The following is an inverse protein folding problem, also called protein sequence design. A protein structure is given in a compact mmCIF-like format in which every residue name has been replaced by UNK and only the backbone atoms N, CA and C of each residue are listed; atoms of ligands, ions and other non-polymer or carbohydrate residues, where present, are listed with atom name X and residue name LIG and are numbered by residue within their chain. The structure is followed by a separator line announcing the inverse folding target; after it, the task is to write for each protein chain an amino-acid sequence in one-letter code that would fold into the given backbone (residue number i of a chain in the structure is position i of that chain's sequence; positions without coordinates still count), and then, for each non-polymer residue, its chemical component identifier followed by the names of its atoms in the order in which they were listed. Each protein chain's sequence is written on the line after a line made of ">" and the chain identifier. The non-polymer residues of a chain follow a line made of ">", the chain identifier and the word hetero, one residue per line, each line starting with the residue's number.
data_IF_383709473094
#
_entry.id   IF_383709473094
#
_cell.length_a   1.000
_cell.length_b   1.000
_cell.length_c   1.000
_cell.angle_alpha   90.00
_cell.angle_beta   90.00
_cell.angle_gamma   90.00
#
_symmetry.space_group_name_H-M   'P 1'
#
loop_
_entity.id
_entity.type
_entity.pdbx_description
1 polymer ?
#
# COMPACT_ATOMS: atom_id res chain seq x y z
N UNK A 1 13.61 -15.37 44.86
CA UNK A 1 15.17 -14.53 45.48
C UNK A 1 14.28 -13.08 45.29
N UNK A 2 13.76 -12.81 46.91
CA UNK A 2 12.86 -11.37 46.97
C UNK A 2 13.84 -10.25 46.69
N UNK A 3 13.70 -9.32 46.61
CA UNK A 3 14.35 -8.06 46.00
C UNK A 3 14.35 -7.47 47.34
N UNK A 4 15.78 -6.84 48.43
CA UNK A 4 15.50 -6.19 49.74
C UNK A 4 16.31 -5.59 49.97
N UNK A 5 16.31 -4.27 48.89
CA UNK A 5 16.83 -3.48 49.05
C UNK A 5 16.66 -2.30 48.45
N UNK A 6 16.10 -0.73 48.60
CA UNK A 6 15.38 0.20 47.70
C UNK A 6 16.43 0.82 46.59
N UNK A 7 17.97 0.23 46.52
CA UNK A 7 18.75 0.91 45.45
C UNK A 7 18.56 -0.40 44.87
N UNK A 8 18.16 -1.49 45.04
CA UNK A 8 17.82 -2.45 43.75
C UNK A 8 16.43 -2.24 43.18
N UNK A 9 15.72 -1.79 43.63
CA UNK A 9 14.37 -1.28 42.91
C UNK A 9 14.58 -0.22 42.10
N UNK A 10 15.34 0.79 42.56
CA UNK A 10 15.97 1.97 41.72
C UNK A 10 16.74 1.62 40.78
N UNK A 11 17.73 0.72 40.96
CA UNK A 11 18.11 0.44 39.38
C UNK A 11 17.70 -0.54 38.43
N UNK A 12 16.76 -1.27 38.90
CA UNK A 12 15.76 -2.25 37.98
C UNK A 12 15.13 -1.32 37.05
N UNK A 13 14.62 0.05 37.85
CA UNK A 13 13.74 0.96 37.29
C UNK A 13 14.44 1.88 36.19
N UNK A 14 15.92 1.80 36.78
CA UNK A 14 16.64 2.91 35.34
C UNK A 14 16.95 1.99 34.11
N UNK A 15 17.26 0.44 34.42
CA UNK A 15 17.47 -0.31 33.90
C UNK A 15 15.81 -0.76 32.77
N UNK A 16 14.84 -0.82 33.30
CA UNK A 16 13.33 -0.88 32.51
C UNK A 16 13.13 0.09 32.04
N UNK A 17 13.69 1.35 32.59
CA UNK A 17 13.74 2.88 31.52
C UNK A 17 14.46 2.65 30.27
N UNK A 18 15.89 2.15 30.77
CA UNK A 18 16.82 2.31 29.25
C UNK A 18 16.62 1.64 28.65
N UNK A 19 15.48 0.22 28.72
CA UNK A 19 15.04 -0.87 27.89
C UNK A 19 14.22 0.08 27.10
N UNK A 20 13.04 0.47 27.93
CA UNK A 20 11.79 1.60 26.72
C UNK A 20 12.56 2.86 26.29
N UNK A 21 13.86 3.47 26.62
CA UNK A 21 14.33 4.04 26.27
C UNK A 21 15.01 4.05 24.64
N UNK A 22 14.96 2.84 24.52
CA UNK A 22 15.47 2.13 23.06
C UNK A 22 14.38 1.75 21.87
N UNK A 23 12.99 2.19 22.36
CA UNK A 23 12.14 2.38 21.51
C UNK A 23 12.04 4.05 21.27
N UNK A 24 12.84 4.51 20.56
CA UNK A 24 12.56 5.49 19.84
C UNK A 24 11.17 4.92 18.31
N UNK A 25 10.08 5.61 19.13
CA UNK A 25 9.18 5.51 18.21
C UNK A 25 9.75 6.28 16.77
N UNK A 26 10.19 5.53 15.85
CA UNK A 26 10.14 6.17 14.27
C UNK A 26 9.31 6.83 14.41
N UNK A 27 9.06 7.64 14.47
CA UNK A 27 8.00 8.63 13.62
C UNK A 27 8.54 8.96 12.56
N UNK A 28 8.54 8.20 11.22
CA UNK A 28 8.86 8.09 10.09
C UNK A 28 7.31 8.64 9.29
N UNK A 29 7.47 9.89 9.21
CA UNK A 29 6.43 9.89 7.71
C UNK A 29 6.39 9.28 7.01
N UNK A 30 5.84 8.31 6.91
CA UNK A 30 5.42 6.85 5.66
C UNK A 30 5.69 7.73 4.62
N UNK A 31 6.59 8.09 3.67
CA UNK A 31 6.58 8.25 2.77
C UNK A 31 6.00 7.67 1.70
N UNK A 32 5.07 7.54 0.83
CA UNK A 32 5.16 6.69 -0.26
C UNK A 32 5.27 7.36 -1.59
N UNK A 33 5.02 6.92 -3.09
CA UNK A 33 5.89 7.45 -3.96
C UNK A 33 5.60 6.16 -5.26
N UNK A 34 4.49 6.84 -6.45
CA UNK A 34 4.37 6.25 -7.75
C UNK A 34 5.59 6.24 -8.09
N UNK A 35 5.50 4.75 -8.95
CA UNK A 35 6.84 5.08 -10.06
C UNK A 35 6.98 3.78 -11.18
N UNK A 36 7.43 4.14 -12.62
CA UNK A 36 6.86 3.48 -13.71
C UNK A 36 6.32 4.56 -14.72
N UNK A 37 6.15 5.38 -14.25
CA UNK A 37 5.03 6.44 -15.04
C UNK A 37 5.87 7.23 -15.86
N UNK A 38 6.97 7.90 -16.56
CA UNK A 38 7.94 8.51 -17.22
C UNK A 38 8.88 7.48 -17.67
N UNK A 39 9.77 8.20 -18.54
CA UNK A 39 10.60 7.25 -19.42
C UNK A 39 11.85 7.85 -18.50
N UNK A 40 11.57 8.58 -18.38
CA UNK A 40 13.45 9.36 -17.81
C UNK A 40 13.32 9.34 -16.28
N UNK A 41 12.57 8.28 -15.86
CA UNK A 41 12.94 7.57 -14.29
C UNK A 41 14.27 6.72 -14.10
N UNK A 42 14.23 6.72 -13.27
CA UNK A 42 15.68 6.31 -13.04
C UNK A 42 14.73 4.52 -12.49
N UNK A 43 16.31 3.76 -11.75
CA UNK A 43 15.62 1.86 -11.93
C UNK A 43 14.83 1.73 -10.22
N UNK A 44 13.73 0.87 -10.24
CA UNK A 44 13.19 1.06 -9.13
C UNK A 44 14.18 0.65 -8.08
N UNK A 45 15.10 -0.42 -8.33
CA UNK A 45 15.79 -0.13 -7.22
C UNK A 45 16.84 0.84 -6.43
N UNK A 46 16.83 2.26 -7.69
CA UNK A 46 18.01 3.11 -7.46
C UNK A 46 16.49 4.12 -6.31
N UNK A 47 15.39 3.91 -6.63
CA UNK A 47 14.22 4.74 -5.97
C UNK A 47 14.28 3.84 -4.72
N UNK A 48 14.26 2.56 -4.70
CA UNK A 48 14.02 2.46 -3.10
C UNK A 48 15.74 2.16 -2.48
N UNK A 49 16.83 2.08 -3.14
CA UNK A 49 18.02 2.68 -2.41
C UNK A 49 18.35 3.90 -1.56
N UNK A 50 16.91 4.58 -2.57
CA UNK A 50 17.38 6.07 -1.26
C UNK A 50 17.36 6.46 -0.15
N UNK A 51 16.21 5.16 0.21
CA UNK A 51 15.69 5.30 1.91
C UNK A 51 14.74 6.07 2.21
N UNK A 52 14.41 6.97 1.38
CA UNK A 52 13.23 8.19 1.78
C UNK A 52 11.90 7.52 1.30
N UNK A 53 11.52 6.40 1.07
CA UNK A 53 10.17 5.49 0.91
C UNK A 53 9.84 4.41 1.61
N UNK A 54 9.05 4.21 1.93
CA UNK A 54 8.22 3.10 2.96
C UNK A 54 7.60 2.35 2.36
N UNK A 55 6.86 3.25 0.82
CA UNK A 55 5.69 2.69 0.23
C UNK A 55 5.86 3.14 -1.28
N UNK A 56 6.25 1.95 -2.36
CA UNK A 56 6.41 2.49 -4.03
C UNK A 56 5.36 1.67 -4.73
N UNK A 57 3.93 2.25 -5.06
CA UNK A 57 3.23 2.18 -6.08
C UNK A 57 3.68 1.88 -7.43
N UNK A 58 3.65 1.13 -8.37
CA UNK A 58 4.15 0.73 -9.63
C UNK A 58 3.15 0.91 -10.60
N UNK A 59 3.17 1.24 -11.47
CA UNK A 59 2.16 1.57 -12.53
C UNK A 59 2.75 0.63 -13.96
N UNK A 60 4.25 -0.20 -13.90
CA UNK A 60 4.95 -0.78 -14.46
C UNK A 60 5.35 -2.00 -13.98
N UNK A 61 5.50 -3.15 -15.43
CA UNK A 61 6.02 -4.43 -14.79
C UNK A 61 7.42 -4.06 -14.32
N UNK A 62 8.36 -4.59 -13.26
CA UNK A 62 9.65 -4.62 -12.65
C UNK A 62 9.87 -5.87 -12.73
N UNK A 63 11.11 -5.92 -12.59
CA UNK A 63 11.65 -7.12 -12.11
C UNK A 63 12.52 -6.48 -10.74
N UNK A 64 13.02 -5.86 -10.09
CA UNK A 64 13.77 -5.13 -8.90
C UNK A 64 12.50 -5.34 -7.88
N UNK A 65 11.44 -5.71 -7.99
CA UNK A 65 10.80 -5.87 -6.31
C UNK A 65 11.24 -6.46 -5.32
N UNK A 66 11.96 -7.58 -5.67
CA UNK A 66 12.40 -8.42 -4.46
C UNK A 66 13.64 -7.12 -4.35
N UNK A 67 14.50 -6.29 -4.85
CA UNK A 67 15.67 -5.06 -4.12
C UNK A 67 14.64 -4.34 -3.14
N UNK A 68 13.26 -3.95 -3.51
CA UNK A 68 13.10 -2.91 -2.82
C UNK A 68 12.15 -3.68 -1.18
N UNK A 69 11.87 -5.28 -1.23
CA UNK A 69 11.19 -5.70 -0.60
C UNK A 69 12.14 -5.94 0.63
N UNK A 70 13.57 -6.28 0.46
CA UNK A 70 14.43 -6.80 0.93
C UNK A 70 14.85 -5.75 1.73
N UNK A 71 14.76 -4.33 1.19
CA UNK A 71 15.02 -3.38 2.10
C UNK A 71 13.60 -2.36 3.12
N UNK A 72 12.79 -3.81 2.98
CA UNK A 72 11.43 -3.39 3.74
C UNK A 72 10.79 -1.98 3.02
N UNK A 73 11.13 -2.01 2.12
CA UNK A 73 9.71 -0.85 1.28
C UNK A 73 9.13 -1.81 0.78
N UNK A 74 7.79 -1.47 0.69
CA UNK A 74 6.69 -1.93 0.43
C UNK A 74 6.44 -1.88 -0.94
N UNK A 75 5.98 -2.94 -1.87
CA UNK A 75 5.54 -2.77 -3.23
C UNK A 75 4.50 -2.62 -3.89
N UNK A 76 3.77 -1.99 -3.83
CA UNK A 76 2.26 -1.99 -4.58
C UNK A 76 2.31 -2.21 -6.17
N UNK A 77 0.93 -2.79 -6.36
CA UNK A 77 0.71 -2.80 -8.20
C UNK A 77 -0.55 -1.56 -7.93
N UNK A 78 -0.22 -0.24 -8.75
CA UNK A 78 -1.46 0.40 -9.05
C UNK A 78 -2.27 0.51 -10.00
N UNK A 79 -3.56 0.04 -9.97
CA UNK A 79 -4.83 0.40 -10.76
C UNK A 79 -5.24 1.40 -11.28
N UNK A 80 -5.49 1.08 -12.37
CA UNK A 80 -6.28 2.67 -12.56
C UNK A 80 -5.58 3.76 -13.30
N UNK A 81 -5.38 4.93 -13.09
CA UNK A 81 -4.76 5.83 -13.58
C UNK A 81 -5.85 6.65 -14.00
N UNK A 82 -5.42 7.47 -15.26
CA UNK A 82 -5.88 8.18 -16.38
C UNK A 82 -6.52 7.65 -17.01
N UNK A 83 -7.68 7.86 -17.17
CA UNK A 83 -8.23 6.98 -18.81
C UNK A 83 -9.65 6.89 -18.42
N UNK A 84 -10.83 5.78 -18.70
CA UNK A 84 -11.45 5.47 -19.12
C UNK A 84 -12.16 4.07 -19.10
N UNK A 85 -12.18 3.81 -17.53
CA UNK A 85 -12.33 2.14 -17.38
C UNK A 85 -13.27 2.05 -16.13
N UNK A 86 -13.69 0.86 -15.81
CA UNK A 86 -14.64 0.43 -15.30
C UNK A 86 -15.07 -1.24 -14.57
N UNK A 87 -15.47 -1.45 -13.83
CA UNK A 87 -15.94 -2.72 -13.70
C UNK A 87 -17.54 -2.79 -13.96
N UNK A 88 -18.06 -3.58 -14.60
CA UNK A 88 -19.34 -4.09 -15.40
C UNK A 88 -20.34 -4.65 -14.39
N UNK A 89 -19.91 -4.89 -13.15
CA UNK A 89 -21.11 -6.02 -12.23
C UNK A 89 -19.95 -6.53 -10.82
N UNK A 90 -20.61 -7.39 -10.31
CA UNK A 90 -20.23 -7.90 -9.10
C UNK A 90 -18.86 -9.02 -9.49
N UNK A 91 -19.83 -9.81 -10.46
CA UNK A 91 -18.66 -10.82 -11.00
C UNK A 91 -17.81 -10.70 -11.44
N UNK A 92 -17.55 -9.64 -12.86
CA UNK A 92 -16.41 -9.12 -13.07
C UNK A 92 -15.68 -8.59 -11.96
N UNK A 93 -16.07 -7.79 -10.65
CA UNK A 93 -15.31 -6.98 -9.81
C UNK A 93 -14.17 -8.41 -9.02
N UNK A 94 -14.89 -9.65 -9.07
CA UNK A 94 -14.47 -11.10 -8.73
C UNK A 94 -13.43 -11.94 -9.21
N UNK A 95 -13.54 -11.35 -10.87
CA UNK A 95 -12.72 -12.29 -11.65
C UNK A 95 -11.41 -11.12 -11.90
N UNK A 96 -11.88 -9.40 -11.71
CA UNK A 96 -10.69 -9.08 -11.64
C UNK A 96 -9.65 -8.99 -10.07
N UNK A 97 -10.69 -9.34 -9.02
CA UNK A 97 -9.90 -9.90 -7.99
C UNK A 97 -8.99 -11.30 -8.11
N UNK A 98 -9.47 -12.30 -8.45
CA UNK A 98 -8.60 -13.73 -8.83
C UNK A 98 -7.77 -13.57 -9.81
N UNK A 99 -8.07 -12.58 -10.61
CA UNK A 99 -6.80 -12.03 -11.75
C UNK A 99 -6.27 -11.56 -11.06
N UNK A 100 -5.69 -10.61 -9.73
CA UNK A 100 -4.57 -9.52 -9.08
C UNK A 100 -4.08 -10.41 -8.24
N UNK A 101 -5.07 -11.64 -7.58
CA UNK A 101 -4.71 -12.77 -6.43
C UNK A 101 -3.68 -13.32 -7.11
N UNK A 102 -4.30 -14.08 -8.01
CA UNK A 102 -3.42 -15.28 -8.45
C UNK A 102 -1.71 -14.67 -9.49
N UNK A 103 -2.11 -13.45 -10.20
CA UNK A 103 -1.02 -12.78 -11.03
C UNK A 103 -0.10 -12.15 -10.03
N UNK A 104 -0.23 -11.30 -9.70
CA UNK A 104 0.65 -10.30 -8.56
C UNK A 104 0.69 -10.66 -6.68
N UNK A 105 -0.44 -11.58 -6.43
CA UNK A 105 -0.15 -11.34 -5.01
C UNK A 105 0.00 -13.33 -4.82
N UNK A 106 -0.28 -14.02 -3.81
CA UNK A 106 0.33 -14.87 -2.77
C UNK A 106 -0.55 -15.87 -4.15
N UNK A 107 -1.56 -15.64 -4.50
CA UNK A 107 -2.01 -16.82 -5.44
C UNK A 107 -1.60 -17.74 -6.38
N UNK A 108 -1.96 -19.00 -6.27
CA UNK A 108 -1.20 -19.34 -7.73
C UNK A 108 -2.33 -20.71 -8.61
N UNK A 109 -2.48 -19.87 -9.48
CA UNK A 109 -3.14 -21.06 -10.60
C UNK A 109 -3.12 -21.27 -12.16
N UNK A 110 -2.96 -22.56 -12.45
CA UNK A 110 -2.48 -22.49 -13.96
C UNK A 110 -3.08 -21.89 -15.31
N UNK A 111 -4.13 -21.19 -15.00
CA UNK A 111 -4.82 -20.46 -15.88
C UNK A 111 -4.13 -18.87 -15.85
N UNK A 112 -3.87 -18.21 -14.97
CA UNK A 112 -3.60 -17.11 -14.54
C UNK A 112 -1.43 -17.00 -15.22
N UNK A 113 -0.86 -16.28 -16.10
CA UNK A 113 0.44 -15.76 -16.20
C UNK A 113 0.81 -15.51 -14.61
N UNK A 114 2.08 -15.28 -14.49
CA UNK A 114 2.25 -14.39 -13.45
C UNK A 114 3.39 -13.22 -14.27
N UNK A 115 2.84 -11.96 -14.82
CA UNK A 115 3.80 -10.88 -15.45
C UNK A 115 5.17 -10.82 -14.98
N UNK A 116 5.22 -10.66 -13.96
CA UNK A 116 6.81 -10.67 -12.83
C UNK A 116 7.19 -11.75 -12.48
N UNK A 117 6.95 -12.62 -13.06
CA UNK A 117 7.90 -14.21 -12.87
C UNK A 117 7.07 -14.16 -11.13
N UNK A 118 8.31 -14.67 -10.23
CA UNK A 118 7.80 -15.28 -9.24
C UNK A 118 7.59 -14.45 -8.25
N UNK A 119 7.75 -13.30 -8.49
CA UNK A 119 7.72 -11.94 -7.24
C UNK A 119 5.92 -11.50 -6.38
N UNK A 120 6.07 -11.57 -4.93
CA UNK A 120 4.89 -11.31 -5.01
C UNK A 120 4.63 -10.28 -4.51
N UNK A 121 3.59 -8.95 -4.52
CA UNK A 121 3.33 -7.85 -4.11
C UNK A 121 2.90 -7.76 -2.46
N UNK A 122 3.29 -6.85 -2.29
CA UNK A 122 2.58 -6.39 -0.48
C UNK A 122 0.93 -5.94 -0.62
N UNK A 123 0.72 -5.50 -2.31
CA UNK A 123 -1.08 -4.90 -2.00
C UNK A 123 -1.10 -4.40 -3.20
N UNK A 124 -2.55 -4.05 -3.46
CA UNK A 124 -3.15 -2.87 -4.51
C UNK A 124 -3.33 -2.12 -4.13
N UNK A 125 -2.95 -0.89 -4.99
CA UNK A 125 -3.02 0.95 -5.13
C UNK A 125 -4.50 1.13 -5.97
N UNK A 126 -5.44 1.46 -5.42
CA UNK A 126 -6.71 1.98 -6.11
C UNK A 126 -6.57 3.60 -6.54
N UNK A 127 -5.82 3.82 -7.59
CA UNK A 127 -5.70 5.16 -8.10
C UNK A 127 -7.06 5.06 -9.17
N UNK A 128 -8.11 5.15 -8.86
CA UNK A 128 -9.17 5.61 -9.23
C UNK A 128 -9.62 6.73 -10.20
N UNK A 129 -9.42 7.32 -11.03
CA UNK A 129 -9.45 8.61 -11.16
C UNK A 129 -10.35 9.08 -12.72
N UNK A 130 -11.03 7.91 -13.60
CA UNK A 130 -11.98 7.59 -14.44
C UNK A 130 -12.86 6.95 -14.74
N UNK A 131 -13.95 7.10 -15.39
CA UNK A 131 -14.71 5.94 -16.13
C UNK A 131 -15.96 5.93 -15.19
N UNK A 132 -16.55 4.13 -14.70
CA UNK A 132 -17.04 4.54 -13.90
C UNK A 132 -16.96 4.60 -12.15
N UNK A 133 -17.73 4.53 -11.18
CA UNK A 133 -17.55 4.34 -9.54
C UNK A 133 -18.37 3.09 -9.15
N UNK A 134 -18.51 1.90 -9.79
CA UNK A 134 -19.50 0.72 -9.76
C UNK A 134 -18.57 -0.16 -9.44
N UNK A 135 -18.66 -0.97 -8.39
CA UNK A 135 -18.30 -2.22 -7.70
C UNK A 135 -17.03 -2.12 -7.49
N UNK A 136 -16.14 -1.25 -7.22
CA UNK A 136 -14.95 -1.33 -6.49
C UNK A 136 -15.32 -2.07 -4.75
N UNK A 137 -16.13 -1.42 -4.23
CA UNK A 137 -16.47 -2.12 -2.47
C UNK A 137 -16.17 -3.83 -3.22
N UNK A 138 -16.69 -4.05 -4.10
CA UNK A 138 -16.83 -5.68 -4.32
C UNK A 138 -15.34 -5.93 -4.51
N UNK A 139 -14.62 -5.33 -5.45
CA UNK A 139 -13.27 -5.56 -5.56
C UNK A 139 -12.57 -5.31 -4.41
N UNK A 140 -12.59 -4.49 -3.45
CA UNK A 140 -12.13 -4.66 -2.07
C UNK A 140 -12.48 -5.56 -1.18
N UNK A 141 -13.67 -5.64 -1.60
CA UNK A 141 -14.09 -7.12 -0.46
C UNK A 141 -15.10 -7.06 0.27
N UNK A 142 -16.43 -5.96 0.24
CA UNK A 142 -17.52 -6.56 0.30
C UNK A 142 -18.39 -4.63 1.44
N UNK A 143 -19.62 -5.06 0.83
CA UNK A 143 -20.72 -4.61 1.80
C UNK A 143 -21.09 -3.11 2.10
N UNK A 144 -22.36 -2.19 1.31
CA UNK A 144 -22.14 -0.60 1.96
C UNK A 144 -23.08 -0.30 3.15
N UNK A 145 -22.22 0.84 3.50
CA UNK A 145 -23.65 2.24 4.22
C UNK A 145 -22.85 3.05 4.16
N UNK A 146 -23.75 4.15 3.89
CA UNK A 146 -22.45 5.85 3.11
C UNK A 146 -21.60 6.55 3.55
N UNK A 147 -20.95 7.12 2.58
CA UNK A 147 -20.33 8.72 2.52
C UNK A 147 -18.43 8.06 2.78
N UNK A 148 -17.91 8.29 2.54
CA UNK A 148 -17.27 9.51 1.38
C UNK A 148 -16.22 9.13 0.50
N UNK A 149 -16.13 10.53 -0.84
CA UNK A 149 -15.42 10.22 -2.28
C UNK A 149 -15.98 9.61 -3.56
N UNK A 150 -16.09 10.34 -4.31
CA UNK A 150 -16.50 10.43 -5.33
C UNK A 150 -16.25 8.91 -6.39
N UNK A 151 -15.26 8.73 -6.39
CA UNK A 151 -14.93 7.51 -6.89
C UNK A 151 -14.93 5.92 -6.15
N UNK A 152 -14.18 6.51 -5.26
CA UNK A 152 -13.56 5.00 -4.13
C UNK A 152 -14.51 5.03 -2.94
N UNK A 153 -15.93 6.28 -3.05
CA UNK A 153 -16.29 6.03 -1.60
C UNK A 153 -17.11 5.06 -0.80
N UNK A 154 -17.78 4.12 -1.86
CA UNK A 154 -17.90 2.90 -1.06
C UNK A 154 -17.32 2.09 -1.48
N UNK A 155 -16.33 1.56 -1.86
CA UNK A 155 -14.91 1.11 -1.27
C UNK A 155 -13.98 1.60 0.28
N UNK A 156 -13.94 3.11 0.27
CA UNK A 156 -13.19 3.63 1.86
C UNK A 156 -14.23 2.98 2.78
N UNK A 157 -14.79 2.62 2.66
CA UNK A 157 -15.85 2.32 3.99
C UNK A 157 -15.90 1.10 4.24
N UNK A 158 -15.33 0.10 3.38
CA UNK A 158 -15.02 -0.85 3.91
C UNK A 158 -13.81 -1.63 5.65
N UNK A 159 -13.48 -0.44 5.50
CA UNK A 159 -12.40 -0.79 6.96
C UNK A 159 -11.63 -1.35 6.08
N UNK A 160 -11.43 -1.71 4.93
CA UNK A 160 -10.01 -2.24 4.46
C UNK A 160 -8.77 -2.05 4.07
N UNK A 161 -9.04 -0.32 3.47
CA UNK A 161 -7.52 -0.08 3.17
C UNK A 161 -6.78 0.49 4.29
N UNK A 162 -5.73 -0.46 4.41
CA UNK A 162 -4.50 0.08 5.29
C UNK A 162 -4.07 1.50 5.39
N UNK A 163 -3.65 1.92 3.74
CA UNK A 163 -3.44 3.52 4.01
C UNK A 163 -4.43 3.97 2.34
N UNK A 164 -4.36 5.25 2.76
CA UNK A 164 -5.37 6.12 2.01
C UNK A 164 -4.33 7.49 1.47
N UNK A 165 -4.06 7.48 0.38
CA UNK A 165 -3.31 8.33 -0.31
C UNK A 165 -3.98 9.14 -1.12
N UNK A 166 -4.28 10.91 -0.36
CA UNK A 166 -5.16 11.79 -0.97
C UNK A 166 -4.36 12.89 -1.51
N UNK A 167 -4.58 12.48 -3.10
CA UNK A 167 -4.41 13.38 -3.69
C UNK A 167 -4.81 15.22 -3.44
N UNK A 168 -4.04 15.92 -3.45
CA UNK A 168 -4.06 17.28 -2.90
C UNK A 168 -3.32 18.31 -4.04
N UNK A 169 -3.67 18.00 -5.12
CA UNK A 169 -3.20 18.73 -6.44
C UNK A 169 -4.20 18.52 -7.33
N UNK A 170 -4.22 19.09 -8.50
CA UNK A 170 -5.64 19.03 -9.58
C UNK A 170 -6.69 19.29 -9.68
N UNK A 171 -7.08 19.70 -8.49
CA UNK A 171 -8.49 19.78 -7.43
C UNK A 171 -8.53 21.62 -7.14
N UNK A 172 -8.95 22.11 -7.98
CA UNK A 172 -8.89 23.43 -7.07
C UNK A 172 -9.55 23.93 -5.89
N UNK A 173 -10.78 22.88 -5.69
CA UNK A 173 -11.52 23.52 -4.17
C UNK A 173 -10.66 22.62 -2.97
N UNK A 174 -9.84 21.64 -3.04
CA UNK A 174 -9.15 21.37 -2.08
C UNK A 174 -7.76 21.29 -2.76
N UNK A 175 -6.99 21.48 -3.47
CA UNK A 175 -5.63 21.59 -3.95
C UNK A 175 -4.64 22.27 -2.64
N UNK A 176 -3.36 22.05 -2.36
CA UNK A 176 -2.52 23.06 -2.06
C UNK A 176 -2.12 24.37 -2.57
N UNK A 177 -1.91 25.42 -2.05
CA UNK A 177 -2.05 27.00 -2.84
C UNK A 177 -0.09 27.41 -2.01
#
# INVERSE_FOLDING_TARGET
>A
MAIRSPASLLLFAFLMLALTGRLQARRSSCIGVYWGQNTDEGSLADACATGNYEYVNIATLFNEIQSCQERGVKVMLSIGGGGSYGLSSTEDAKDVASYLWHSFLGGSAARYSRPLGNAVLDGIDFNIAGGSTEHYDELAGTKKCPFPDYWLGNALRTDLFDFVWVQFFNNPSCHFS
#
